data_IF_648976707997
#
_entry.id   IF_648976707997
#
_cell.length_a   1.000
_cell.length_b   1.000
_cell.length_c   1.000
_cell.angle_alpha   90.00
_cell.angle_beta   90.00
_cell.angle_gamma   90.00
#
_symmetry.space_group_name_H-M   'P 1'
#
loop_
_entity.id
_entity.type
_entity.pdbx_description
1 polymer ?
#
# COMPACT_ATOMS: atom_id res chain seq x y z
N UNK A 1 43.29 -14.25 -13.77
CA UNK A 1 43.07 -13.32 -14.56
C UNK A 1 41.26 -12.94 -14.47
N UNK A 2 40.74 -12.29 -14.12
CA UNK A 2 39.42 -11.85 -14.15
C UNK A 2 38.86 -11.22 -15.33
N UNK A 3 37.98 -12.01 -16.26
CA UNK A 3 37.49 -11.11 -17.43
C UNK A 3 36.96 -9.63 -17.04
N UNK A 4 37.52 -8.73 -18.13
CA UNK A 4 36.79 -7.44 -17.79
C UNK A 4 34.95 -7.92 -17.62
N UNK A 5 34.90 -7.27 -15.91
CA UNK A 5 33.15 -7.17 -15.81
C UNK A 5 32.33 -6.08 -16.97
N UNK A 6 31.50 -6.55 -18.01
CA UNK A 6 31.00 -5.69 -18.64
C UNK A 6 30.02 -4.97 -17.78
N UNK A 7 29.73 -3.22 -18.06
CA UNK A 7 29.57 -2.42 -16.97
C UNK A 7 27.81 -2.44 -17.76
N UNK A 8 28.04 -3.14 -18.83
CA UNK A 8 26.21 -3.72 -19.63
C UNK A 8 25.63 -5.07 -18.76
N UNK A 9 26.41 -5.98 -18.28
CA UNK A 9 26.21 -7.37 -17.89
C UNK A 9 25.36 -6.33 -16.18
N UNK A 10 26.48 -5.57 -15.85
CA UNK A 10 25.96 -5.10 -14.55
C UNK A 10 24.61 -4.40 -14.37
N UNK A 11 24.64 -3.09 -15.48
CA UNK A 11 23.38 -2.29 -15.78
C UNK A 11 22.14 -3.22 -15.80
N UNK A 12 22.19 -3.82 -16.90
CA UNK A 12 20.97 -4.62 -17.29
C UNK A 12 20.23 -5.43 -15.53
N UNK A 13 20.80 -5.90 -15.17
CA UNK A 13 20.60 -6.44 -13.79
C UNK A 13 20.30 -5.85 -12.96
N UNK A 14 20.75 -4.13 -12.95
CA UNK A 14 20.18 -3.25 -12.06
C UNK A 14 19.02 -2.93 -12.01
N UNK A 15 18.89 -2.43 -13.32
CA UNK A 15 17.39 -1.83 -14.30
C UNK A 15 16.71 -3.02 -13.64
N UNK A 16 16.58 -4.56 -14.18
CA UNK A 16 15.83 -6.00 -13.98
C UNK A 16 15.09 -5.65 -12.66
N UNK A 17 16.32 -5.23 -11.59
CA UNK A 17 16.04 -5.77 -10.37
C UNK A 17 15.27 -3.95 -9.93
N UNK A 18 15.71 -2.72 -10.41
CA UNK A 18 14.80 -1.72 -10.18
C UNK A 18 13.36 -2.22 -10.90
N UNK A 19 13.16 -2.59 -12.15
CA UNK A 19 12.06 -2.60 -12.29
C UNK A 19 11.07 -3.78 -11.50
N UNK A 20 11.13 -4.54 -10.72
CA UNK A 20 10.53 -5.42 -9.87
C UNK A 20 10.39 -4.71 -8.97
N UNK A 21 11.07 -3.88 -8.16
CA UNK A 21 10.87 -2.94 -7.26
C UNK A 21 9.84 -2.04 -7.22
N UNK A 22 10.06 -1.49 -8.56
CA UNK A 22 9.39 -0.12 -8.94
C UNK A 22 7.63 -1.42 -8.75
N UNK A 23 7.45 -2.00 -9.51
CA UNK A 23 6.13 -2.92 -9.58
C UNK A 23 5.53 -3.04 -8.32
N UNK A 24 6.33 -3.50 -7.62
CA UNK A 24 5.71 -4.13 -5.95
C UNK A 24 5.62 -2.49 -5.17
N UNK A 25 6.01 -1.80 -5.46
CA UNK A 25 5.43 -0.40 -4.84
C UNK A 25 3.77 0.33 -5.43
N UNK A 26 4.24 0.12 -6.96
CA UNK A 26 2.96 0.16 -7.37
C UNK A 26 2.02 -1.10 -7.15
N UNK A 27 1.90 -2.06 -7.07
CA UNK A 27 1.34 -2.77 -6.29
C UNK A 27 0.66 -2.62 -5.05
N UNK A 28 1.82 -2.06 -4.33
CA UNK A 28 1.43 -1.72 -3.12
C UNK A 28 0.05 -0.81 -2.91
N UNK A 29 0.53 0.39 -3.89
CA UNK A 29 -0.10 1.54 -3.92
C UNK A 29 -1.54 1.14 -4.27
N UNK A 30 -1.53 0.17 -5.16
CA UNK A 30 -2.93 -0.25 -6.09
C UNK A 30 -3.91 -1.09 -5.15
N UNK A 31 -3.38 -1.72 -3.70
CA UNK A 31 -3.97 -2.55 -2.94
C UNK A 31 -4.57 -1.59 -2.43
N UNK A 32 -3.53 -0.27 -1.86
CA UNK A 32 -4.04 0.52 -0.34
C UNK A 32 -5.26 1.48 -1.69
N UNK A 33 -5.39 1.69 -2.42
CA UNK A 33 -6.35 2.68 -3.35
C UNK A 33 -7.84 1.54 -2.26
N UNK A 34 -7.89 0.13 -3.54
CA UNK A 34 -8.98 -0.60 -3.53
C UNK A 34 -9.22 -0.80 -1.77
N UNK A 35 -8.79 -1.50 -0.52
CA UNK A 35 -8.26 -0.79 0.54
C UNK A 35 -9.12 -0.13 0.80
N UNK A 36 -9.03 1.04 0.76
CA UNK A 36 -9.62 2.55 1.04
C UNK A 36 -10.96 2.67 0.18
N UNK A 37 -11.08 2.17 -0.89
CA UNK A 37 -12.32 2.65 -1.58
C UNK A 37 -13.35 1.24 -0.52
N UNK A 38 -12.95 -0.05 -0.33
CA UNK A 38 -14.00 -0.69 0.49
C UNK A 38 -14.43 -0.51 1.77
N UNK A 39 -12.94 0.31 2.55
CA UNK A 39 -13.39 0.75 3.92
C UNK A 39 -14.36 1.83 3.95
N UNK A 40 -14.88 2.41 3.10
CA UNK A 40 -15.69 3.55 3.61
C UNK A 40 -16.69 3.30 2.42
N UNK A 41 -17.89 2.23 2.87
CA UNK A 41 -19.11 2.42 2.37
C UNK A 41 -20.01 2.72 2.80
N UNK A 42 -21.25 3.70 2.68
CA UNK A 42 -22.19 4.68 2.75
C UNK A 42 -23.54 4.00 1.64
N UNK A 43 -24.47 3.27 3.15
CA UNK A 43 -25.12 2.56 2.32
C UNK A 43 -25.36 1.82 1.77
N UNK A 44 -25.50 -0.01 2.43
CA UNK A 44 -25.58 -0.94 1.82
C UNK A 44 -26.69 -1.34 0.52
N UNK A 45 -26.69 -0.52 -0.62
CA UNK A 45 -27.87 -1.04 -1.93
C UNK A 45 -26.97 -1.62 -3.08
N UNK A 46 -28.44 -1.40 -3.89
CA UNK A 46 -27.81 -1.58 -5.28
C UNK A 46 -26.79 -0.65 -6.09
N UNK A 47 -26.63 0.82 -5.17
CA UNK A 47 -25.91 1.38 -5.40
C UNK A 47 -24.39 1.58 -4.65
N UNK A 48 -23.82 0.28 -4.05
CA UNK A 48 -22.71 -0.07 -3.61
C UNK A 48 -21.40 -0.13 -4.51
N UNK A 49 -22.04 -0.36 -6.15
CA UNK A 49 -21.18 -1.50 -6.77
C UNK A 49 -20.47 0.37 -7.53
N UNK A 50 -21.09 1.06 -7.52
CA UNK A 50 -21.02 2.35 -8.26
C UNK A 50 -20.12 3.21 -7.02
N UNK A 51 -20.75 3.61 -5.75
CA UNK A 51 -19.57 3.76 -4.50
C UNK A 51 -18.32 3.53 -4.68
N UNK A 52 -18.11 2.35 -4.80
CA UNK A 52 -16.75 1.23 -4.56
C UNK A 52 -16.12 1.78 -5.81
N UNK A 53 -16.47 2.23 -7.22
CA UNK A 53 -16.09 2.64 -8.46
C UNK A 53 -15.62 4.29 -8.33
N UNK A 54 -16.39 4.88 -7.69
CA UNK A 54 -15.95 6.40 -7.34
C UNK A 54 -15.08 6.48 -6.07
N UNK A 55 -15.23 5.58 -5.16
CA UNK A 55 -14.37 5.73 -4.42
C UNK A 55 -12.67 5.26 -4.77
N UNK A 56 -12.69 4.28 -5.63
CA UNK A 56 -11.39 4.23 -6.34
C UNK A 56 -10.91 5.03 -7.35
N UNK A 57 -12.05 5.75 -8.49
CA UNK A 57 -11.44 6.84 -9.22
C UNK A 57 -11.02 7.80 -8.28
N UNK A 58 -11.51 8.35 -7.36
CA UNK A 58 -11.08 9.58 -6.55
C UNK A 58 -9.66 9.08 -5.62
N UNK A 59 -8.94 7.78 -5.45
CA UNK A 59 -7.59 7.40 -5.05
C UNK A 59 -7.17 7.17 -6.23
N UNK A 60 -7.30 7.40 -7.56
CA UNK A 60 -6.48 7.00 -8.23
C UNK A 60 -5.26 7.42 -8.33
N UNK A 61 -5.39 8.98 -8.38
CA UNK A 61 -4.62 9.77 -8.39
C UNK A 61 -3.45 9.83 -7.34
N UNK A 62 -3.89 9.56 -6.03
CA UNK A 62 -3.47 9.25 -4.78
C UNK A 62 -1.69 8.75 -4.96
N UNK A 63 -1.22 9.03 -4.30
CA UNK A 63 0.32 8.19 -4.42
C UNK A 63 0.59 7.82 -3.09
N UNK A 64 1.36 6.74 -3.05
CA UNK A 64 1.62 6.38 -2.37
C UNK A 64 1.68 6.45 -0.49
N UNK A 65 2.51 7.72 -0.61
CA UNK A 65 2.46 8.19 1.16
C UNK A 65 1.27 8.97 1.61
N UNK A 66 0.40 9.16 0.52
CA UNK A 66 -1.15 9.86 1.24
C UNK A 66 -2.23 9.13 1.07
N UNK A 67 -1.97 7.87 0.49
CA UNK A 67 -2.55 6.50 1.18
C UNK A 67 -2.41 6.06 1.82
N UNK A 68 -0.95 5.85 2.52
CA UNK A 68 -0.39 5.52 3.62
C UNK A 68 -1.31 6.08 4.75
N UNK A 69 -0.83 7.74 4.65
CA UNK A 69 -1.18 8.93 5.80
C UNK A 69 -3.03 8.91 6.00
N UNK A 70 -3.82 7.95 4.62
CA UNK A 70 -5.20 7.91 4.74
C UNK A 70 -5.49 6.79 5.39
N UNK A 71 -4.74 5.54 4.95
CA UNK A 71 -5.18 4.53 6.10
C UNK A 71 -4.80 4.46 7.84
N UNK A 72 -3.68 5.43 7.81
CA UNK A 72 -3.31 5.52 9.58
C UNK A 72 -5.07 6.62 10.19
N UNK A 73 -5.35 6.82 9.29
CA UNK A 73 -6.04 8.10 9.54
C UNK A 73 -7.29 7.50 9.97
N UNK A 74 -7.60 6.75 8.51
CA UNK A 74 -9.23 5.99 8.60
C UNK A 74 -9.72 4.58 9.01
N UNK A 75 -8.70 3.84 9.21
CA UNK A 75 -8.51 1.91 9.32
C UNK A 75 -7.67 1.70 10.81
N UNK A 76 -6.41 2.36 10.51
CA UNK A 76 -5.80 1.78 11.80
C UNK A 76 -5.80 3.17 12.63
N UNK A 77 -7.18 2.82 13.26
CA UNK A 77 -7.74 4.17 14.86
C UNK A 77 -7.01 2.95 16.12
N UNK A 78 -7.10 3.76 17.01
CA UNK A 78 -7.37 3.28 18.18
C UNK A 78 -9.02 3.15 18.55
N UNK A 79 -9.52 1.80 18.88
CA UNK A 79 -10.72 1.73 19.32
C UNK A 79 -11.65 2.67 20.05
N UNK A 80 -11.04 3.98 21.54
CA UNK A 80 -11.35 5.07 21.79
C UNK A 80 -11.68 6.01 21.65
N UNK A 81 -11.79 6.13 19.98
CA UNK A 81 -11.95 7.00 19.39
C UNK A 81 -13.07 7.11 18.40
N UNK A 82 -14.03 5.94 18.50
CA UNK A 82 -15.09 5.28 17.22
C UNK A 82 -16.15 6.21 18.13
N UNK A 83 -16.69 7.26 17.98
CA UNK A 83 -17.73 7.91 18.01
C UNK A 83 -19.06 7.56 16.33
N UNK A 84 -19.75 6.92 16.75
CA UNK A 84 -20.68 6.67 15.16
C UNK A 84 -21.50 7.65 14.79
N UNK A 85 -21.28 8.41 14.55
CA UNK A 85 -21.95 9.52 13.89
C UNK A 85 -23.47 9.19 13.19
N UNK A 86 -24.35 8.45 13.58
CA UNK A 86 -25.96 8.73 13.27
C UNK A 86 -26.61 9.91 12.91
N UNK A 87 -26.45 10.71 11.42
CA UNK A 87 -27.12 11.34 11.31
C UNK A 87 -28.79 10.78 11.07
N UNK A 88 -29.43 10.79 12.29
CA UNK A 88 -30.64 10.32 11.87
C UNK A 88 -31.90 10.91 10.46
N UNK A 89 -32.10 10.12 9.47
CA UNK A 89 -33.44 10.59 8.85
C UNK A 89 -34.00 9.25 8.01
N UNK A 90 -32.55 8.72 7.45
CA UNK A 90 -33.23 7.55 6.39
C UNK A 90 -32.92 6.27 6.93
N UNK A 91 -33.14 5.24 7.04
CA UNK A 91 -33.31 3.90 7.08
C UNK A 91 -31.73 3.45 6.18
N UNK A 92 -30.73 3.88 6.43
CA UNK A 92 -29.37 3.56 6.63
C UNK A 92 -28.14 2.85 6.70
N UNK A 93 -27.82 1.12 6.14
CA UNK A 93 -26.48 0.83 6.71
C UNK A 93 -25.14 1.50 5.96
N UNK A 94 -24.50 1.91 7.24
CA UNK A 94 -23.16 2.39 6.85
C UNK A 94 -22.00 1.25 7.31
N UNK A 95 -21.30 1.25 6.45
CA UNK A 95 -20.07 -0.27 6.68
C UNK A 95 -18.61 0.71 6.51
N UNK A 96 -18.18 0.79 8.08
CA UNK A 96 -17.09 1.26 8.19
C UNK A 96 -15.94 -0.01 8.54
N UNK A 97 -14.71 -0.02 8.24
CA UNK A 97 -13.49 -1.09 8.66
C UNK A 97 -12.68 -0.72 9.64
N UNK A 98 -12.17 -0.76 10.41
CA UNK A 98 -11.63 -0.22 11.92
C UNK A 98 -10.67 -1.75 12.02
N UNK A 99 -9.63 -1.78 11.76
CA UNK A 99 -8.39 -2.50 12.73
C UNK A 99 -7.95 -1.89 13.91
N UNK A 100 -8.47 -2.16 14.81
CA UNK A 100 -8.32 -2.12 16.36
C UNK A 100 -7.01 -3.44 16.83
N UNK A 101 -6.11 -2.71 17.44
CA UNK A 101 -4.98 -4.24 17.85
C UNK A 101 -4.89 -3.79 19.75
N UNK A 102 -5.53 -4.77 20.38
CA UNK A 102 -5.52 -4.77 21.94
C UNK A 102 -3.43 -4.27 22.55
N UNK A 103 -2.52 -4.16 21.78
CA UNK A 103 -1.53 -3.57 22.09
C UNK A 103 -1.39 -2.36 21.25
N UNK A 104 -0.83 -1.13 21.84
CA UNK A 104 -1.00 -0.15 21.15
C UNK A 104 0.62 -0.05 20.59
N UNK A 105 1.45 -0.62 21.03
CA UNK A 105 3.10 -0.70 20.30
C UNK A 105 3.12 -1.34 19.29
N UNK A 106 2.10 -2.47 19.24
CA UNK A 106 1.95 -3.52 18.23
C UNK A 106 1.37 -2.11 16.77
N UNK A 107 0.06 -1.83 17.29
CA UNK A 107 -0.81 -0.23 16.23
C UNK A 107 0.60 0.13 15.59
N UNK A 108 1.51 0.84 16.77
CA UNK A 108 2.27 1.94 15.96
C UNK A 108 3.21 1.25 15.00
N UNK A 109 3.87 0.27 15.54
CA UNK A 109 5.07 -0.62 14.69
C UNK A 109 4.23 -0.91 13.28
N UNK A 110 2.68 -1.24 12.58
CA UNK A 110 2.57 -1.27 11.84
C UNK A 110 1.94 -0.11 11.06
N UNK A 111 1.93 0.87 12.05
CA UNK A 111 2.03 2.07 11.26
C UNK A 111 3.39 2.84 10.96
N UNK A 112 4.44 2.32 11.68
CA UNK A 112 5.61 2.66 11.11
C UNK A 112 6.03 1.97 9.92
N UNK A 113 5.94 0.69 9.80
CA UNK A 113 5.94 0.06 8.82
C UNK A 113 5.25 0.38 7.33
N UNK A 114 4.35 1.10 7.26
CA UNK A 114 4.11 1.12 6.47
C UNK A 114 4.77 3.36 5.78
N UNK A 115 4.73 3.56 6.91
CA UNK A 115 5.33 4.48 6.33
C UNK A 115 7.38 4.58 5.77
N UNK A 116 7.93 3.58 6.44
CA UNK A 116 9.13 2.98 6.02
C UNK A 116 8.79 2.44 4.43
N UNK A 117 7.82 1.75 4.42
CA UNK A 117 7.57 2.07 2.74
C UNK A 117 8.05 2.85 1.68
N UNK A 118 7.10 4.48 1.79
CA UNK A 118 7.38 5.13 1.76
C UNK A 118 8.72 5.91 1.62
N UNK A 119 9.36 5.76 2.75
CA UNK A 119 10.40 6.30 3.10
C UNK A 119 11.66 5.73 2.06
N UNK A 120 11.26 4.01 1.92
CA UNK A 120 12.47 3.29 1.02
C UNK A 120 12.22 3.14 -0.06
N UNK A 121 10.72 3.87 -0.78
CA UNK A 121 10.64 4.34 -2.11
C UNK A 121 11.07 5.71 -2.37
N UNK A 122 10.83 6.69 -1.25
CA UNK A 122 11.39 7.88 -1.96
C UNK A 122 13.28 7.95 -2.13
N UNK A 123 13.60 7.47 -1.09
CA UNK A 123 15.20 7.38 -1.00
C UNK A 123 15.60 6.16 -2.08
N UNK A 124 14.99 5.39 -2.50
CA UNK A 124 15.72 4.50 -4.11
C UNK A 124 15.34 5.77 -4.96
N UNK A 125 14.77 6.73 -5.27
CA UNK A 125 14.13 7.77 -6.46
C UNK A 125 15.59 8.99 -5.97
N UNK A 126 15.17 9.45 -4.94
CA UNK A 126 16.10 10.63 -4.45
C UNK A 126 17.21 10.78 -4.40
N UNK A 127 18.03 9.53 -3.54
CA UNK A 127 18.80 9.83 -3.46
C UNK A 127 19.84 8.42 -4.11
N UNK A 128 19.49 7.14 -4.81
CA UNK A 128 20.17 6.25 -5.45
C UNK A 128 19.77 6.86 -7.21
N UNK A 129 18.66 6.61 -7.90
CA UNK A 129 18.48 6.92 -9.10
C UNK A 129 18.77 8.34 -9.40
N UNK A 130 18.38 9.42 -8.72
CA UNK A 130 18.76 11.26 -8.89
C UNK A 130 19.89 11.38 -9.18
N UNK A 131 20.97 10.74 -8.54
CA UNK A 131 22.26 10.89 -8.24
C UNK A 131 23.27 9.92 -9.34
N UNK A 132 22.47 8.73 -9.59
CA UNK A 132 23.45 7.84 -10.59
C UNK A 132 24.12 7.88 -11.63
N UNK A 133 25.73 7.46 -11.45
CA UNK A 133 26.57 7.64 -12.53
C UNK A 133 26.39 6.56 -13.11
N UNK A 134 25.78 6.97 -14.55
CA UNK A 134 25.58 5.63 -15.47
C UNK A 134 26.94 5.06 -16.12
N UNK A 135 27.82 5.83 -15.90
CA UNK A 135 29.43 5.18 -16.71
C UNK A 135 30.05 4.46 -15.26
N UNK A 136 29.04 4.69 -14.00
CA UNK A 136 29.89 4.24 -12.92
C UNK A 136 29.16 2.38 -12.56
N UNK A 137 30.28 1.26 -12.86
CA UNK A 137 30.05 0.15 -12.18
C UNK A 137 29.51 0.22 -10.66
N UNK A 138 29.84 0.77 -9.97
CA UNK A 138 30.07 0.81 -8.37
C UNK A 138 29.08 1.43 -8.19
N UNK A 139 28.13 2.17 -8.76
CA UNK A 139 26.85 2.75 -8.77
C UNK A 139 26.22 1.51 -8.69
N UNK A 140 26.02 0.84 -10.18
CA UNK A 140 25.31 0.02 -9.78
C UNK A 140 25.18 -1.16 -9.09
N UNK A 141 26.34 -1.37 -8.76
CA UNK A 141 26.52 -2.35 -7.76
C UNK A 141 25.35 -2.17 -6.04
N UNK A 142 25.78 -0.97 -6.13
CA UNK A 142 25.15 -0.10 -4.96
C UNK A 142 24.02 -0.22 -5.11
N UNK A 143 23.28 0.00 -6.19
CA UNK A 143 21.93 0.28 -6.69
C UNK A 143 21.26 -1.10 -6.40
N UNK A 144 22.19 -2.22 -6.79
CA UNK A 144 21.51 -4.06 -6.70
C UNK A 144 21.58 -4.27 -5.44
N UNK A 145 22.70 -3.67 -4.39
CA UNK A 145 22.47 -4.31 -3.09
C UNK A 145 21.54 -3.89 -2.39
N UNK A 146 20.97 -2.51 -2.77
CA UNK A 146 20.09 -2.07 -2.16
C UNK A 146 18.65 -2.51 -2.56
N UNK A 147 18.48 -2.91 -3.77
CA UNK A 147 17.01 -3.19 -4.36
C UNK A 147 17.35 -4.64 -3.83
N UNK A 148 17.83 -5.54 -3.36
CA UNK A 148 17.81 -7.04 -3.24
C UNK A 148 17.49 -6.93 -1.64
N UNK A 149 18.02 -5.78 -1.14
CA UNK A 149 17.61 -5.67 0.28
C UNK A 149 16.04 -5.35 0.31
N UNK A 150 15.57 -4.38 -0.24
CA UNK A 150 14.36 -3.82 0.02
C UNK A 150 13.28 -5.10 -0.30
N UNK A 151 13.55 -5.93 -1.74
CA UNK A 151 12.61 -6.83 -2.95
C UNK A 151 12.03 -7.53 -1.59
N UNK A 152 12.22 -8.33 -0.65
CA UNK A 152 11.87 -9.40 1.14
C UNK A 152 10.84 -8.63 1.63
N UNK A 153 11.30 -7.53 1.82
CA UNK A 153 10.24 -6.24 2.74
C UNK A 153 8.85 -6.08 2.04
N UNK A 154 9.07 -5.26 0.87
CA UNK A 154 8.26 -4.96 -0.30
C UNK A 154 7.10 -6.60 -0.61
N UNK A 155 7.48 -7.53 -0.85
CA UNK A 155 7.17 -9.15 -0.68
C UNK A 155 6.08 -9.29 0.46
N UNK A 156 6.62 -9.11 1.01
CA UNK A 156 6.10 -9.19 2.83
C UNK A 156 4.62 -8.42 3.21
N UNK A 157 5.05 -7.17 2.92
CA UNK A 157 4.01 -5.78 2.96
C UNK A 157 2.80 -5.86 1.48
N UNK A 158 3.18 -6.63 0.69
CA UNK A 158 2.49 -7.08 -0.38
C UNK A 158 1.58 -8.31 0.33
N UNK A 159 2.03 -9.72 0.63
CA UNK A 159 0.93 -9.96 1.71
C UNK A 159 0.12 -9.94 2.72
N UNK A 160 0.70 -9.45 3.51
CA UNK A 160 -0.08 -8.71 4.48
C UNK A 160 -1.02 -7.69 4.32
N UNK A 161 -1.27 -7.16 3.34
CA UNK A 161 -1.73 -5.80 2.49
C UNK A 161 -3.06 -6.80 2.11
N UNK A 162 -2.49 -7.57 0.99
CA UNK A 162 -3.29 -8.47 0.10
C UNK A 162 -3.72 -9.57 1.48
N UNK A 163 -3.80 -9.94 2.28
CA UNK A 163 -4.91 -10.71 3.29
C UNK A 163 -6.06 -9.73 4.17
N UNK A 164 -5.27 -8.41 4.56
CA UNK A 164 -6.45 -7.34 4.97
C UNK A 164 -7.22 -7.23 4.06
N UNK A 165 -6.83 -7.02 2.33
CA UNK A 165 -8.06 -6.59 1.51
C UNK A 165 -8.96 -7.94 1.19
N UNK A 166 -8.14 -8.44 1.00
CA UNK A 166 -9.48 -10.02 1.19
C UNK A 166 -10.21 -10.33 2.30
N UNK A 167 -9.87 -9.87 3.32
CA UNK A 167 -10.82 -10.23 4.71
C UNK A 167 -12.31 -9.35 4.26
N UNK A 168 -11.61 -8.03 4.45
CA UNK A 168 -12.56 -6.80 3.62
C UNK A 168 -13.47 -7.05 2.98
N UNK A 169 -12.72 -7.84 1.67
CA UNK A 169 -13.70 -8.09 0.64
C UNK A 169 -14.95 -9.34 0.40
N UNK A 170 -14.18 -10.57 1.52
CA UNK A 170 -15.33 -11.87 1.86
C UNK A 170 -16.09 -11.36 3.08
N UNK A 171 -16.28 -9.96 4.20
CA UNK A 171 -16.92 -9.33 4.69
C UNK A 171 -18.09 -8.55 4.40
N UNK A 172 -17.45 -7.74 2.95
CA UNK A 172 -18.55 -7.28 2.47
C UNK A 172 -19.51 -7.56 1.72
N UNK A 173 -19.02 -9.27 0.76
CA UNK A 173 -19.83 -9.91 0.21
C UNK A 173 -20.74 -10.46 1.47
N UNK A 174 -20.51 -11.00 2.49
CA UNK A 174 -20.89 -11.75 3.43
C UNK A 174 -22.56 -10.87 3.56
N UNK A 175 -22.17 -9.50 3.99
CA UNK A 175 -22.93 -8.74 4.79
C UNK A 175 -23.98 -8.37 3.11
N UNK A 176 -23.59 -8.35 1.71
CA UNK A 176 -24.41 -8.15 0.73
C UNK A 176 -25.07 -9.57 0.69
N UNK A 177 -24.79 -10.56 1.37
CA UNK A 177 -25.48 -11.84 0.93
C UNK A 177 -26.97 -11.72 2.04
N UNK A 178 -26.77 -11.38 3.51
CA UNK A 178 -27.61 -10.84 4.06
C UNK A 178 -29.03 -9.88 4.01
N UNK A 179 -29.11 -9.02 3.24
CA UNK A 179 -29.53 -7.86 2.85
C UNK A 179 -29.81 -7.88 1.61
N UNK A 180 -30.02 -9.49 0.68
CA UNK A 180 -31.14 -10.21 -0.01
C UNK A 180 -31.79 -11.07 0.29
#
# INVERSE_FOLDING_TARGET
>A
MDEPIDIEVVRTEALRKLGRNIVNFSKIEGILKYLLSVTQIEGLSTSTRNQLVDNYESFRKDTLGRLVWKLHDTVLVDDSQSEAQLDSSELGMSLSFKVSYSDSDFLNAQKQALLDIVAERNKLIHEYLAPLDTSSIEDYYKLISLLDEQNPRLLAHLEELGWMLTSCIELVKDLQSFIK
#
